data_IF_545371469018
#
_entry.id   IF_545371469018
#
_cell.length_a   1.000
_cell.length_b   1.000
_cell.length_c   1.000
_cell.angle_alpha   90.00
_cell.angle_beta   90.00
_cell.angle_gamma   90.00
#
_symmetry.space_group_name_H-M   'P 1'
#
loop_
_entity.id
_entity.type
_entity.pdbx_description
1 polymer ?
#
# COMPACT_ATOMS: atom_id res chain seq x y z
N UNK A 1 -29.59 1.41 -37.81
CA UNK A 1 -28.33 1.72 -37.54
C UNK A 1 -27.81 2.93 -36.74
N UNK A 2 -28.05 2.76 -35.87
CA UNK A 2 -27.89 4.03 -34.69
C UNK A 2 -26.26 4.22 -35.02
N UNK A 3 -25.80 5.20 -35.13
CA UNK A 3 -24.83 5.77 -35.13
C UNK A 3 -23.78 5.38 -34.16
N UNK A 4 -22.80 4.77 -34.15
CA UNK A 4 -22.17 4.41 -33.24
C UNK A 4 -21.38 5.67 -32.81
N UNK A 5 -21.57 6.20 -31.53
CA UNK A 5 -21.21 6.66 -30.68
C UNK A 5 -19.54 6.74 -30.36
N UNK A 6 -19.08 8.21 -30.87
CA UNK A 6 -17.61 8.16 -30.03
C UNK A 6 -17.26 7.70 -29.10
N UNK A 7 -16.32 6.58 -28.80
CA UNK A 7 -15.91 6.12 -27.34
C UNK A 7 -15.13 7.19 -26.42
N UNK A 8 -14.62 8.02 -26.80
CA UNK A 8 -14.27 9.57 -26.47
C UNK A 8 -15.20 10.53 -25.85
N UNK A 9 -16.44 10.75 -26.49
CA UNK A 9 -17.51 11.61 -26.19
C UNK A 9 -18.39 10.70 -25.04
N UNK A 10 -18.62 9.33 -25.42
CA UNK A 10 -19.23 8.87 -24.38
C UNK A 10 -18.04 8.55 -22.57
N UNK A 11 -16.78 8.81 -22.82
CA UNK A 11 -16.13 8.67 -21.85
C UNK A 11 -15.88 10.50 -21.07
N UNK A 12 -16.02 11.33 -22.07
CA UNK A 12 -16.02 12.73 -21.57
C UNK A 12 -17.32 13.03 -21.06
N UNK A 13 -18.62 12.67 -21.51
CA UNK A 13 -19.84 12.56 -20.20
C UNK A 13 -19.58 11.97 -18.91
N UNK A 14 -19.05 10.41 -18.92
CA UNK A 14 -19.15 10.25 -17.69
C UNK A 14 -18.11 10.93 -16.77
N UNK A 15 -16.95 10.78 -17.30
CA UNK A 15 -15.54 11.79 -16.37
C UNK A 15 -16.81 13.17 -16.16
N UNK A 16 -17.07 13.69 -16.73
CA UNK A 16 -18.31 15.12 -16.58
C UNK A 16 -19.11 14.85 -15.50
N UNK A 17 -19.56 13.42 -14.83
CA UNK A 17 -20.76 13.33 -14.34
C UNK A 17 -19.81 12.82 -12.79
N UNK A 18 -18.84 12.13 -13.26
CA UNK A 18 -18.21 11.57 -11.81
C UNK A 18 -17.55 12.70 -11.45
N UNK A 19 -17.02 13.83 -12.26
CA UNK A 19 -16.41 15.43 -11.27
C UNK A 19 -17.60 16.19 -11.12
N UNK A 20 -18.71 16.07 -11.53
CA UNK A 20 -20.15 16.51 -10.78
C UNK A 20 -20.34 16.04 -9.21
N UNK A 21 -20.42 14.77 -9.52
CA UNK A 21 -20.34 14.05 -7.50
C UNK A 21 -19.25 14.08 -6.84
N UNK A 22 -17.96 14.37 -7.05
CA UNK A 22 -16.63 15.00 -6.36
C UNK A 22 -17.24 16.37 -6.04
N UNK A 23 -17.80 17.10 -7.06
CA UNK A 23 -18.46 18.64 -7.01
C UNK A 23 -19.32 18.68 -5.34
N UNK A 24 -20.30 17.63 -5.25
CA UNK A 24 -21.34 17.61 -4.74
C UNK A 24 -20.53 17.89 -3.15
N UNK A 25 -19.55 16.81 -3.05
CA UNK A 25 -18.76 16.43 -1.63
C UNK A 25 -17.88 17.27 -0.78
N UNK A 26 -16.97 17.76 -2.65
CA UNK A 26 -15.71 18.91 -2.17
C UNK A 26 -16.35 20.42 -2.01
N UNK A 27 -17.36 20.91 -2.39
CA UNK A 27 -18.42 21.97 -2.07
C UNK A 27 -17.51 22.67 -3.53
N UNK A 28 -17.51 22.79 -4.76
CA UNK A 28 -17.43 22.65 -5.42
C UNK A 28 -16.28 22.02 -6.85
N UNK A 29 -16.30 22.40 -8.25
CA UNK A 29 -15.48 21.12 -9.00
C UNK A 29 -14.04 20.86 -8.32
N UNK A 30 -13.89 19.53 -8.66
CA UNK A 30 -12.72 18.92 -8.47
C UNK A 30 -11.32 19.35 -9.16
N UNK A 31 -10.34 19.49 -8.28
CA UNK A 31 -8.92 19.77 -9.33
C UNK A 31 -8.22 18.84 -10.30
N UNK A 32 -7.72 18.99 -10.82
CA UNK A 32 -7.34 17.47 -11.74
C UNK A 32 -6.43 16.54 -10.99
N UNK A 33 -5.84 16.87 -9.97
CA UNK A 33 -4.93 15.72 -9.18
C UNK A 33 -6.43 14.90 -8.38
N UNK A 34 -7.17 15.63 -7.66
CA UNK A 34 -8.18 15.43 -6.56
C UNK A 34 -8.91 14.14 -7.62
N UNK A 35 -9.09 14.47 -8.82
CA UNK A 35 -10.17 13.71 -9.94
C UNK A 35 -9.50 12.52 -10.27
N UNK A 36 -7.86 12.51 -10.75
CA UNK A 36 -7.10 11.42 -10.69
C UNK A 36 -6.93 10.53 -9.53
N UNK A 37 -6.67 11.23 -8.09
CA UNK A 37 -6.20 10.25 -6.97
C UNK A 37 -7.53 9.17 -6.75
N UNK A 38 -9.33 9.80 -6.93
CA UNK A 38 -10.03 9.05 -7.17
C UNK A 38 -10.05 7.90 -7.78
N UNK A 39 -9.98 8.17 -9.55
CA UNK A 39 -10.07 7.38 -10.25
C UNK A 39 -8.74 6.03 -9.75
N UNK A 40 -7.38 6.79 -9.59
CA UNK A 40 -6.59 5.90 -9.21
C UNK A 40 -6.76 4.62 -8.37
N UNK A 41 -7.23 5.18 -7.18
CA UNK A 41 -8.24 4.19 -6.02
C UNK A 41 -8.77 3.35 -6.46
N UNK A 42 -10.12 4.12 -7.09
CA UNK A 42 -11.10 3.02 -7.98
C UNK A 42 -9.95 2.25 -8.96
N UNK A 43 -9.16 2.10 -10.01
CA UNK A 43 -8.55 1.27 -10.40
C UNK A 43 -8.20 0.26 -9.68
N UNK A 44 -7.89 0.38 -8.38
CA UNK A 44 -7.36 -1.35 -7.71
C UNK A 44 -8.55 -2.08 -7.53
N UNK A 45 -9.62 -1.74 -7.48
CA UNK A 45 -10.93 -2.93 -7.18
C UNK A 45 -11.20 -3.27 -8.14
N UNK A 46 -10.75 -3.29 -9.54
CA UNK A 46 -11.41 -3.57 -11.24
C UNK A 46 -11.03 -5.26 -11.20
N UNK A 47 -9.84 -5.89 -10.39
CA UNK A 47 -9.51 -7.00 -10.27
C UNK A 47 -9.38 -7.70 -11.75
N UNK A 48 -10.46 -8.75 -11.82
CA UNK A 48 -9.99 -9.42 -13.49
C UNK A 48 -10.44 -8.62 -14.41
N UNK A 49 -11.00 -7.20 -14.27
CA UNK A 49 -11.47 -6.74 -15.48
C UNK A 49 -10.28 -6.08 -16.15
N UNK A 50 -9.01 -6.15 -15.54
CA UNK A 50 -7.52 -5.22 -16.09
C UNK A 50 -6.96 -6.67 -16.64
N UNK A 51 -6.36 -6.42 -17.88
CA UNK A 51 -4.96 -7.84 -17.84
C UNK A 51 -3.95 -7.17 -16.90
N UNK A 52 -3.56 -7.60 -16.01
CA UNK A 52 -2.35 -7.78 -14.81
C UNK A 52 -2.94 -6.33 -13.48
N UNK A 53 -3.87 -7.31 -12.62
CA UNK A 53 -4.17 -6.44 -11.61
C UNK A 53 -3.75 -5.72 -11.05
N UNK A 54 -3.94 -4.98 -10.94
CA UNK A 54 -2.73 -3.49 -9.83
C UNK A 54 -2.64 -4.12 -8.17
N UNK A 55 -1.48 -4.33 -7.92
CA UNK A 55 -1.43 -4.80 -6.31
C UNK A 55 -1.75 -3.48 -5.67
N UNK A 56 -2.33 -2.20 -6.00
CA UNK A 56 -2.59 -1.31 -5.35
C UNK A 56 -3.52 0.19 -5.70
N UNK A 57 -3.14 0.82 -5.33
CA UNK A 57 -3.96 2.11 -6.35
C UNK A 57 -2.79 2.34 -7.22
N UNK A 58 -3.34 2.99 -8.62
CA UNK A 58 -2.86 3.30 -9.61
C UNK A 58 -2.58 4.48 -9.78
N UNK A 59 -1.94 5.13 -9.84
CA UNK A 59 -0.90 6.65 -9.54
C UNK A 59 -1.01 7.04 -10.80
N UNK A 60 -2.60 7.80 -11.18
CA UNK A 60 -2.40 8.55 -12.24
C UNK A 60 -1.57 9.75 -12.82
N UNK A 61 -1.82 10.51 -13.82
CA UNK A 61 -0.51 11.78 -14.03
C UNK A 61 -1.00 12.30 -15.58
N UNK A 62 -1.22 13.72 -15.45
CA UNK A 62 -1.69 14.31 -16.47
C UNK A 62 -0.49 14.51 -16.78
N UNK A 63 -0.52 15.25 -18.26
CA UNK A 63 0.66 15.66 -19.15
C UNK A 63 0.07 16.95 -19.49
N UNK A 64 0.42 18.26 -19.23
CA UNK A 64 -0.61 19.24 -19.58
C UNK A 64 0.14 20.08 -20.82
N UNK A 65 -0.92 20.95 -21.72
CA UNK A 65 -0.13 21.58 -22.93
C UNK A 65 0.50 22.88 -22.94
N UNK A 66 1.67 22.86 -23.33
CA UNK A 66 2.51 23.95 -23.60
C UNK A 66 2.11 25.20 -23.20
N UNK A 67 2.08 25.87 -22.04
CA UNK A 67 1.99 26.84 -21.02
C UNK A 67 0.14 26.81 -20.75
N UNK A 68 -0.10 25.91 -20.67
CA UNK A 68 -1.16 25.67 -19.38
C UNK A 68 -0.73 25.12 -18.24
N UNK A 69 -0.70 26.21 -17.03
CA UNK A 69 -0.51 26.20 -15.56
C UNK A 69 -1.24 25.09 -14.92
N UNK A 70 -1.31 24.18 -14.02
CA UNK A 70 -2.71 24.33 -12.70
C UNK A 70 -2.55 25.36 -12.42
N UNK A 71 -3.69 25.89 -12.63
CA UNK A 71 -3.87 27.76 -12.23
C UNK A 71 -3.58 27.59 -10.73
N UNK A 72 -2.91 28.92 -10.29
CA UNK A 72 -2.19 29.69 -9.17
C UNK A 72 -2.73 29.01 -8.06
N UNK A 73 -4.50 29.04 -7.60
CA UNK A 73 -5.04 28.00 -6.42
C UNK A 73 -4.35 26.60 -6.60
N UNK A 74 -3.55 25.89 -7.20
CA UNK A 74 -3.16 24.44 -7.14
C UNK A 74 -2.27 24.30 -5.92
N UNK A 75 -1.58 25.56 -5.00
CA UNK A 75 -0.92 25.01 -3.79
C UNK A 75 -1.19 24.12 -2.76
N UNK A 76 -2.77 23.91 -2.36
CA UNK A 76 -3.14 23.51 -1.31
C UNK A 76 -2.96 21.54 -1.47
N UNK A 77 -3.03 20.67 -0.63
CA UNK A 77 -2.95 19.45 -0.68
C UNK A 77 -4.29 18.89 -0.99
N UNK A 78 -4.23 17.69 -1.86
CA UNK A 78 -5.17 16.70 -2.26
C UNK A 78 -6.76 16.83 -1.31
N UNK A 79 -7.98 17.10 -1.54
CA UNK A 79 -9.07 16.94 -0.79
C UNK A 79 -9.41 15.72 -1.01
N UNK A 80 -8.95 15.21 -2.09
CA UNK A 80 -9.54 13.88 -2.34
C UNK A 80 -9.82 12.65 -1.25
N UNK A 81 -8.83 12.75 0.03
CA UNK A 81 -9.34 11.46 1.10
C UNK A 81 -10.39 12.41 1.88
N UNK A 82 -11.02 13.58 1.62
CA UNK A 82 -12.57 13.51 1.72
C UNK A 82 -13.43 13.19 1.61
N UNK A 83 -13.11 12.88 0.13
CA UNK A 83 -14.25 11.87 -0.56
C UNK A 83 -14.86 10.55 0.08
N UNK A 84 -16.19 10.24 0.26
CA UNK A 84 -16.70 9.25 0.56
C UNK A 84 -16.74 8.24 -0.23
N UNK A 85 -16.54 6.92 0.69
CA UNK A 85 -16.73 5.74 -0.33
C UNK A 85 -17.02 5.24 -1.76
N UNK A 86 -18.44 5.77 -1.59
CA UNK A 86 -19.96 5.85 -2.50
C UNK A 86 -19.05 6.33 -3.70
N UNK A 87 -18.51 7.38 -3.39
CA UNK A 87 -17.91 7.75 -5.10
C UNK A 87 -16.41 7.40 -5.26
N UNK A 88 -16.24 6.51 -4.61
CA UNK A 88 -15.40 6.14 -5.18
C UNK A 88 -15.52 4.64 -5.83
N UNK A 89 -16.30 4.13 -5.32
CA UNK A 89 -17.45 2.48 -6.01
C UNK A 89 -17.80 3.29 -7.06
N UNK A 90 -18.72 4.39 -7.29
CA UNK A 90 -19.37 4.65 -8.39
C UNK A 90 -17.70 5.29 -9.59
N UNK A 91 -16.71 5.83 -9.16
CA UNK A 91 -15.59 5.86 -9.84
C UNK A 91 -15.36 4.44 -10.76
N UNK A 92 -15.50 3.33 -9.92
CA UNK A 92 -15.06 2.18 -9.84
C UNK A 92 -15.70 1.40 -11.13
N UNK A 93 -17.11 1.20 -11.01
CA UNK A 93 -18.17 1.16 -11.76
C UNK A 93 -17.89 1.84 -13.38
N UNK A 94 -17.81 3.41 -12.90
CA UNK A 94 -17.57 4.04 -14.49
C UNK A 94 -16.52 3.05 -15.05
N UNK A 95 -15.07 2.90 -14.31
CA UNK A 95 -13.80 2.11 -14.73
C UNK A 95 -14.17 0.66 -15.24
N UNK A 96 -15.14 -0.08 -15.02
CA UNK A 96 -14.91 -1.33 -15.11
C UNK A 96 -16.42 -0.97 -16.49
N UNK A 97 -17.54 -0.22 -16.51
CA UNK A 97 -17.94 -0.29 -17.85
C UNK A 97 -16.87 0.20 -19.20
N UNK A 98 -15.79 0.89 -18.81
CA UNK A 98 -15.11 1.00 -19.62
C UNK A 98 -14.13 -0.01 -20.04
N UNK A 99 -13.56 -0.54 -19.02
CA UNK A 99 -12.89 -2.05 -19.26
C UNK A 99 -13.37 -3.15 -19.67
N UNK A 100 -14.76 -3.34 -19.65
CA UNK A 100 -16.03 -4.16 -20.42
C UNK A 100 -16.05 -4.02 -22.00
N UNK A 101 -16.51 -2.62 -22.14
CA UNK A 101 -16.48 -2.15 -23.55
C UNK A 101 -14.82 -2.52 -23.76
N UNK A 102 -13.76 -1.81 -23.56
CA UNK A 102 -12.90 -2.15 -24.56
C UNK A 102 -12.64 -3.66 -24.48
N UNK A 103 -12.74 -4.16 -23.55
CA UNK A 103 -13.07 -6.02 -23.57
C UNK A 103 -13.92 -6.90 -24.82
N UNK A 104 -14.25 -5.58 -24.94
CA UNK A 104 -15.67 -6.31 -25.75
C UNK A 104 -14.98 -6.03 -27.30
N UNK A 105 -14.55 -4.84 -27.30
CA UNK A 105 -14.04 -4.41 -28.81
C UNK A 105 -12.84 -5.05 -29.34
N UNK A 106 -12.01 -5.95 -27.95
CA UNK A 106 -10.50 -5.87 -28.39
C UNK A 106 -10.48 -7.60 -28.29
N UNK A 107 -11.34 -8.27 -27.69
CA UNK A 107 -11.48 -9.70 -27.23
C UNK A 107 -10.44 -10.31 -25.98
N UNK A 108 -9.81 -9.04 -25.27
CA UNK A 108 -9.03 -9.35 -24.08
C UNK A 108 -9.01 -8.09 -23.13
N UNK A 109 -9.32 -8.74 -22.00
CA UNK A 109 -9.55 -7.24 -21.04
C UNK A 109 -7.89 -6.37 -21.37
N UNK A 110 -8.51 -5.06 -21.00
CA UNK A 110 -7.70 -4.06 -20.94
C UNK A 110 -6.56 -4.07 -20.42
N UNK A 111 -5.27 -3.31 -20.69
CA UNK A 111 -4.19 -3.46 -20.14
C UNK A 111 -4.99 -2.18 -18.95
N UNK A 112 -4.13 -1.45 -17.86
CA UNK A 112 -4.15 -0.38 -17.23
C UNK A 112 -4.08 0.74 -17.73
N UNK A 113 -3.39 0.64 -19.05
CA UNK A 113 -2.60 1.64 -19.56
C UNK A 113 -3.52 2.95 -20.77
N UNK A 114 -3.93 1.28 -21.08
CA UNK A 114 -5.13 1.47 -22.56
C UNK A 114 -6.37 1.70 -21.70
N UNK A 115 -6.79 1.63 -20.29
CA UNK A 115 -7.86 2.43 -19.97
C UNK A 115 -7.77 4.03 -19.38
N UNK A 116 -6.95 4.04 -19.09
CA UNK A 116 -6.06 5.18 -18.97
C UNK A 116 -6.03 6.32 -19.70
N UNK A 117 -5.43 5.63 -21.33
CA UNK A 117 -5.50 6.30 -22.83
C UNK A 117 -7.08 6.82 -22.47
N UNK A 118 -8.19 5.94 -22.91
CA UNK A 118 -9.43 6.12 -23.12
C UNK A 118 -9.89 7.55 -21.64
N UNK A 119 -9.37 7.20 -21.09
CA UNK A 119 -9.85 8.07 -19.92
C UNK A 119 -9.56 9.38 -20.21
N UNK A 120 -7.95 9.64 -20.78
CA UNK A 120 -7.79 10.90 -20.71
C UNK A 120 -7.91 11.42 -22.65
N UNK A 121 -8.74 10.70 -23.32
CA UNK A 121 -9.47 10.91 -24.38
C UNK A 121 -10.81 11.53 -23.89
N UNK A 122 -11.52 10.74 -22.81
CA UNK A 122 -12.71 11.57 -22.35
C UNK A 122 -12.92 12.66 -21.44
N UNK A 123 -11.36 13.03 -20.74
CA UNK A 123 -11.51 14.09 -20.33
C UNK A 123 -10.94 15.65 -21.34
N UNK A 124 -10.72 15.29 -22.33
CA UNK A 124 -10.20 16.13 -22.98
C UNK A 124 -11.56 16.81 -23.99
N UNK A 125 -12.63 15.99 -23.93
CA UNK A 125 -14.09 15.89 -24.47
C UNK A 125 -14.63 16.68 -23.64
N UNK A 126 -14.63 16.73 -22.12
CA UNK A 126 -15.70 16.60 -20.88
C UNK A 126 -16.00 18.49 -21.31
N UNK A 127 -17.09 19.13 -20.87
CA UNK A 127 -17.13 20.78 -21.03
C UNK A 127 -16.23 21.26 -19.87
N UNK A 128 -16.29 23.04 -20.27
CA UNK A 128 -15.50 23.80 -19.51
C UNK A 128 -16.30 23.83 -17.97
N UNK A 129 -15.38 23.74 -16.79
CA UNK A 129 -15.91 24.04 -15.40
C UNK A 129 -15.96 22.44 -14.81
N UNK A 130 -15.56 21.57 -15.81
CA UNK A 130 -15.48 19.88 -15.14
C UNK A 130 -14.57 20.02 -14.12
N UNK A 131 -13.39 20.90 -14.37
CA UNK A 131 -11.88 20.98 -13.64
C UNK A 131 -12.02 22.37 -13.13
N UNK A 132 -11.56 22.16 -11.65
CA UNK A 132 -11.25 24.24 -11.31
C UNK A 132 -9.81 24.62 -11.36
N UNK A 133 -9.25 24.13 -11.91
CA UNK A 133 -7.37 24.30 -11.98
C UNK A 133 -7.40 24.21 -13.46
N UNK A 134 -7.65 23.51 -14.10
CA UNK A 134 -7.40 23.25 -15.48
C UNK A 134 -8.87 23.24 -16.71
N UNK A 135 -8.40 23.52 -17.56
CA UNK A 135 -9.65 23.46 -19.02
C UNK A 135 -9.37 21.89 -19.80
N UNK A 136 -10.10 20.69 -19.77
CA UNK A 136 -10.14 19.93 -19.51
C UNK A 136 -9.63 19.42 -21.20
N UNK A 137 -9.79 20.66 -22.58
CA UNK A 137 -9.11 20.35 -23.06
C UNK A 137 -7.49 20.61 -23.28
N UNK A 138 -7.00 21.51 -21.94
CA UNK A 138 -5.49 21.39 -21.61
C UNK A 138 -4.48 19.96 -21.33
N UNK A 139 -5.58 18.80 -21.33
CA UNK A 139 -4.80 17.41 -20.61
C UNK A 139 -4.53 17.00 -21.90
N UNK A 140 -3.35 17.23 -22.29
CA UNK A 140 -2.52 16.50 -23.74
C UNK A 140 -2.80 15.12 -23.67
N UNK A 141 -2.67 14.45 -22.54
CA UNK A 141 -2.35 12.89 -22.11
C UNK A 141 -2.47 12.68 -21.03
N UNK A 142 -3.14 11.27 -20.58
CA UNK A 142 -3.13 10.61 -18.67
C UNK A 142 -1.98 9.71 -19.15
N UNK A 143 -1.37 9.37 -18.44
CA UNK A 143 -0.48 8.34 -18.20
C UNK A 143 -0.41 7.15 -16.51
N UNK A 144 0.15 6.88 -16.31
CA UNK A 144 0.04 5.68 -15.27
C UNK A 144 1.34 6.05 -14.75
N UNK A 145 2.20 7.14 -13.48
CA UNK A 145 2.86 7.48 -13.35
C UNK A 145 3.81 6.19 -12.73
N UNK A 146 5.06 5.66 -12.58
CA UNK A 146 5.42 5.00 -12.07
C UNK A 146 5.17 5.23 -10.87
N UNK A 147 5.33 4.44 -10.00
CA UNK A 147 5.05 3.88 -8.39
C UNK A 147 6.61 3.44 -8.33
N UNK A 148 7.61 4.37 -7.71
CA UNK A 148 8.48 3.78 -7.69
C UNK A 148 8.83 2.64 -6.83
N UNK A 149 9.10 1.38 -6.99
CA UNK A 149 9.17 0.14 -6.24
C UNK A 149 9.94 0.16 -5.14
N UNK A 150 8.50 0.21 -3.89
CA UNK A 150 8.99 0.88 -2.81
C UNK A 150 9.91 0.10 -2.47
N UNK A 151 11.13 0.28 -1.87
CA UNK A 151 12.33 -0.31 -1.31
C UNK A 151 11.51 -1.15 -0.28
N UNK A 152 11.49 -2.74 -0.68
CA UNK A 152 11.57 -3.51 0.23
C UNK A 152 12.46 -4.07 0.88
N UNK A 153 12.57 -4.44 2.02
CA UNK A 153 13.53 -5.66 2.48
C UNK A 153 13.40 -6.85 2.06
N UNK A 154 14.39 -7.31 1.62
CA UNK A 154 14.83 -8.67 1.46
C UNK A 154 14.78 -9.78 2.58
N UNK A 155 14.88 -11.24 2.34
CA UNK A 155 15.32 -11.60 3.35
C UNK A 155 17.17 -11.69 3.53
N UNK A 156 17.65 -11.64 4.61
CA UNK A 156 19.27 -11.30 5.01
C UNK A 156 19.48 -9.84 4.98
N UNK A 157 18.49 -8.92 4.15
CA UNK A 157 18.93 -7.09 4.57
C UNK A 157 19.27 -6.96 5.98
N UNK A 158 19.76 -6.06 6.46
CA UNK A 158 19.58 -5.16 6.95
C UNK A 158 19.39 -3.83 7.69
N UNK A 159 18.58 -3.41 8.50
CA UNK A 159 17.50 -2.57 8.28
C UNK A 159 18.28 -1.58 9.95
N UNK A 160 18.79 -0.46 9.83
CA UNK A 160 18.37 0.40 10.73
C UNK A 160 17.45 1.20 11.50
N UNK A 161 16.86 0.70 12.89
CA UNK A 161 15.96 1.26 13.22
C UNK A 161 16.09 2.32 13.99
N UNK A 162 15.78 3.56 14.11
CA UNK A 162 16.09 4.76 14.93
C UNK A 162 16.01 4.47 16.35
N UNK A 163 16.89 4.87 17.08
CA UNK A 163 16.54 4.85 18.61
C UNK A 163 16.63 6.07 19.09
N UNK A 164 16.04 6.70 19.98
CA UNK A 164 15.54 7.52 20.38
C UNK A 164 16.94 8.31 21.04
N UNK A 165 17.63 8.07 22.01
CA UNK A 165 19.25 7.94 22.61
C UNK A 165 19.78 8.43 21.74
N UNK A 166 19.70 8.33 20.07
CA UNK A 166 20.80 8.00 19.60
C UNK A 166 21.77 6.89 18.97
N UNK A 167 21.78 6.50 17.98
CA UNK A 167 22.64 5.12 17.57
C UNK A 167 21.02 4.11 16.57
N UNK A 168 21.24 3.29 16.49
CA UNK A 168 20.25 2.09 16.02
C UNK A 168 19.87 1.03 16.68
N UNK A 169 18.79 0.64 17.16
CA UNK A 169 18.40 -0.89 16.92
C UNK A 169 18.69 -1.88 15.43
N UNK A 170 19.14 -2.81 15.41
CA UNK A 170 19.79 -3.38 14.42
C UNK A 170 18.41 -4.31 13.70
N UNK A 171 18.21 -4.79 12.71
CA UNK A 171 17.07 -6.19 12.65
C UNK A 171 17.57 -6.87 11.37
N UNK A 172 17.29 -7.93 10.82
CA UNK A 172 17.11 -8.47 9.61
C UNK A 172 16.07 -9.26 9.43
N UNK A 173 15.51 -8.23 8.02
CA UNK A 173 14.83 -9.45 7.51
C UNK A 173 14.87 -10.64 7.38
N UNK A 174 14.38 -11.47 7.83
CA UNK A 174 13.74 -12.94 7.89
C UNK A 174 12.76 -13.36 6.62
N UNK A 175 12.26 -13.08 6.42
CA UNK A 175 10.91 -13.43 5.42
C UNK A 175 9.69 -11.97 5.19
N UNK A 176 9.22 -12.33 4.21
CA UNK A 176 7.78 -11.52 3.71
C UNK A 176 6.62 -12.23 3.07
N UNK A 177 6.00 -11.86 4.05
CA UNK A 177 4.39 -13.08 4.08
C UNK A 177 3.46 -11.97 4.05
N UNK A 178 1.99 -12.66 3.90
CA UNK A 178 0.78 -11.71 3.65
C UNK A 178 0.77 -10.88 5.17
N UNK A 179 1.27 -10.95 6.15
CA UNK A 179 1.14 -10.63 7.33
C UNK A 179 2.51 -9.02 7.04
N UNK A 180 3.63 -8.88 6.38
CA UNK A 180 4.34 -7.80 6.34
C UNK A 180 5.70 -8.85 6.31
N UNK A 181 6.74 -8.23 7.00
CA UNK A 181 8.21 -8.06 6.90
C UNK A 181 8.25 -8.83 7.90
N UNK A 182 9.11 -10.08 8.61
CA UNK A 182 9.54 -10.57 9.89
C UNK A 182 10.66 -10.18 10.11
N UNK A 183 11.02 -9.36 11.09
CA UNK A 183 12.50 -9.00 11.71
C UNK A 183 12.97 -9.57 12.61
N UNK A 184 14.19 -10.30 12.50
CA UNK A 184 14.91 -10.68 13.61
C UNK A 184 15.80 -9.65 14.38
N UNK A 185 15.70 -9.45 15.72
CA UNK A 185 16.32 -8.34 16.48
C UNK A 185 17.37 -8.82 17.22
N UNK A 186 18.48 -7.81 16.58
CA UNK A 186 19.39 -7.64 17.86
C UNK A 186 19.27 -6.68 18.89
N UNK A 187 19.71 -7.28 19.99
CA UNK A 187 19.91 -6.83 21.20
C UNK A 187 20.38 -5.36 21.52
N UNK A 188 19.71 -4.26 22.30
CA UNK A 188 21.03 -3.28 22.49
C UNK A 188 20.50 -1.82 21.40
N UNK A 189 21.58 -1.19 21.51
CA UNK A 189 21.44 0.00 20.40
C UNK A 189 22.87 0.17 19.86
N UNK A 190 23.13 0.76 18.48
CA UNK A 190 24.33 0.09 17.17
C UNK A 190 24.48 1.18 16.64
N UNK A 191 25.83 1.48 15.77
CA UNK A 191 25.95 1.95 14.66
C UNK A 191 25.70 1.74 13.67
N UNK A 192 24.32 2.85 12.77
CA UNK A 192 24.23 1.84 11.23
C UNK A 192 25.05 1.49 10.19
N UNK A 193 25.64 0.56 10.82
CA UNK A 193 26.53 -0.10 10.24
C UNK A 193 26.33 -1.71 9.73
N UNK A 194 26.73 -2.32 8.40
CA UNK A 194 26.79 -3.69 8.63
C UNK A 194 26.98 -4.57 9.65
N UNK A 195 26.23 -5.90 9.52
CA UNK A 195 27.08 -6.94 10.91
C UNK A 195 27.00 -8.20 9.93
N UNK A 196 27.65 -9.04 9.86
CA UNK A 196 27.97 -10.60 9.16
C UNK A 196 27.22 -11.69 10.88
N UNK A 197 26.90 -13.10 10.07
CA UNK A 197 26.63 -13.91 10.87
C UNK A 197 27.66 -14.48 11.67
N UNK A 198 28.63 -14.09 11.63
CA UNK A 198 29.96 -14.77 12.21
C UNK A 198 30.50 -13.66 13.05
N UNK A 199 29.84 -12.29 13.13
CA UNK A 199 29.94 -11.63 14.16
C UNK A 199 29.11 -10.34 14.07
N UNK A 200 28.36 -10.39 15.33
CA UNK A 200 26.73 -9.69 15.33
C UNK A 200 26.87 -9.71 16.81
N UNK A 201 26.25 -8.61 17.22
CA UNK A 201 25.62 -8.65 18.96
C UNK A 201 24.43 -9.93 19.17
N UNK A 202 24.01 -9.74 20.45
CA UNK A 202 23.19 -10.50 20.94
C UNK A 202 22.23 -10.19 19.88
N UNK A 203 20.87 -11.73 20.05
CA UNK A 203 19.90 -11.95 19.26
C UNK A 203 18.70 -11.68 19.72
N UNK A 204 17.42 -10.64 20.24
CA UNK A 204 15.91 -11.26 20.52
C UNK A 204 15.41 -12.65 19.70
N UNK A 205 15.33 -14.03 21.05
CA UNK A 205 15.11 -15.23 19.76
C UNK A 205 13.82 -15.16 19.10
N UNK A 206 13.03 -14.06 19.52
CA UNK A 206 11.59 -13.57 18.72
C UNK A 206 11.48 -12.80 18.02
N UNK A 207 11.18 -13.31 16.75
CA UNK A 207 11.17 -12.33 15.79
C UNK A 207 9.61 -11.94 15.95
N UNK A 208 9.72 -10.17 15.22
CA UNK A 208 9.13 -9.24 14.95
C UNK A 208 8.12 -9.23 13.84
N UNK A 209 6.81 -8.59 13.59
CA UNK A 209 6.38 -8.39 12.14
C UNK A 209 6.13 -6.62 12.24
N UNK A 210 6.26 -6.48 11.29
CA UNK A 210 6.35 -5.09 10.80
C UNK A 210 6.07 -4.44 9.70
N UNK A 211 5.18 -4.17 9.08
CA UNK A 211 4.49 -3.03 7.79
C UNK A 211 5.79 -2.53 6.85
N UNK A 212 5.55 -2.07 5.63
CA UNK A 212 6.95 -2.40 4.73
C UNK A 212 7.15 -1.06 4.65
N UNK A 213 6.30 0.32 5.54
CA UNK A 213 6.68 1.42 5.01
C UNK A 213 7.86 2.13 5.92
N UNK A 214 8.01 1.66 6.70
CA UNK A 214 9.32 2.11 7.02
C UNK A 214 10.53 2.11 6.55
N UNK A 215 10.85 0.97 5.86
CA UNK A 215 11.85 0.86 5.10
C UNK A 215 11.28 1.53 3.28
N UNK A 216 10.11 1.37 2.61
CA UNK A 216 9.67 2.25 1.69
C UNK A 216 9.81 3.19 1.97
N UNK A 217 9.88 4.06 2.98
CA UNK A 217 9.98 5.77 3.03
C UNK A 217 11.32 6.02 3.12
N UNK A 218 12.17 5.04 3.33
CA UNK A 218 13.59 4.83 3.82
C UNK A 218 14.03 5.66 5.10
N UNK A 219 12.74 5.84 5.77
CA UNK A 219 13.12 6.01 7.53
C UNK A 219 14.04 4.77 8.27
N UNK A 220 13.90 3.50 7.86
CA UNK A 220 14.52 2.07 8.18
C UNK A 220 15.36 2.00 6.75
N UNK A 221 16.77 2.67 6.90
CA UNK A 221 18.09 2.43 6.15
C UNK A 221 18.00 1.04 5.51
N UNK A 222 18.57 0.12 4.74
CA UNK A 222 19.09 -0.56 4.83
C UNK A 222 20.73 -0.63 4.82
N UNK A 223 21.60 -1.20 5.85
CA UNK A 223 22.61 -0.56 6.06
C UNK A 223 23.51 -2.08 5.90
N UNK A 224 23.66 -3.22 5.12
CA UNK A 224 23.68 -4.50 5.07
C UNK A 224 23.18 -5.21 4.56
N UNK A 225 23.94 -6.76 3.81
CA UNK A 225 22.88 -7.91 3.90
C UNK A 225 24.00 -8.59 4.00
N UNK A 226 23.69 -9.88 4.98
CA UNK A 226 24.06 -11.27 5.25
C UNK A 226 23.02 -12.10 5.51
N UNK A 227 22.56 -13.13 4.42
CA UNK A 227 21.56 -13.78 4.46
C UNK A 227 21.81 -15.12 5.32
N UNK A 228 23.13 -15.59 5.81
CA UNK A 228 23.41 -16.31 6.87
C UNK A 228 22.87 -15.76 8.32
N UNK A 229 22.97 -14.33 8.20
CA UNK A 229 21.81 -14.27 9.74
C UNK A 229 20.84 -14.19 9.68
N UNK A 230 19.86 -14.96 8.56
CA UNK A 230 18.56 -15.90 8.92
C UNK A 230 18.59 -16.97 9.43
N UNK A 231 19.91 -17.70 9.65
CA UNK A 231 20.08 -18.74 10.46
C UNK A 231 19.87 -18.57 12.24
N UNK A 232 20.10 -17.58 12.71
CA UNK A 232 20.17 -17.51 13.62
C UNK A 232 18.77 -17.03 14.41
N UNK A 233 17.31 -17.29 13.81
CA UNK A 233 15.70 -17.24 13.87
C UNK A 233 15.67 -18.76 13.12
N UNK A 234 14.25 -19.47 13.68
CA UNK A 234 13.46 -20.36 13.22
C UNK A 234 13.36 -19.56 11.36
N UNK A 235 13.31 -20.78 10.45
CA UNK A 235 13.04 -20.51 9.48
C UNK A 235 11.05 -20.27 9.57
N UNK A 236 11.24 -19.52 8.08
CA UNK A 236 9.56 -19.26 8.47
C UNK A 236 8.47 -18.54 9.65
N UNK A 237 9.50 -17.87 10.26
CA UNK A 237 9.01 -17.41 11.78
C UNK A 237 7.29 -17.25 11.65
N UNK A 238 6.41 -17.98 12.62
CA UNK A 238 5.27 -18.06 12.55
C UNK A 238 4.43 -16.59 13.49
N UNK A 239 3.43 -16.47 13.06
CA UNK A 239 2.29 -15.24 14.11
C UNK A 239 1.66 -15.95 15.19
N UNK A 240 1.83 -15.28 16.39
CA UNK A 240 1.09 -16.39 17.23
C UNK A 240 0.20 -15.25 18.12
N UNK A 241 -1.17 -15.51 18.21
CA UNK A 241 -2.64 -15.31 18.34
C UNK A 241 -2.41 -15.46 19.93
N UNK A 242 -2.72 -14.33 20.44
CA UNK A 242 -3.71 -14.61 21.99
C UNK A 242 -4.95 -15.46 22.17
N UNK A 243 -5.33 -16.27 23.26
CA UNK A 243 -6.15 -16.89 23.44
C UNK A 243 -7.47 -14.97 23.60
N UNK A 244 -8.45 -15.58 22.85
CA UNK A 244 -9.43 -14.55 23.10
C UNK A 244 -11.02 -15.21 23.89
N UNK A 245 -10.63 -14.79 24.83
CA UNK A 245 -11.80 -14.71 26.26
C UNK A 245 -13.32 -14.88 25.67
N UNK A 246 -13.60 -13.80 25.11
CA UNK A 246 -14.68 -13.48 24.83
C UNK A 246 -15.67 -13.77 23.37
N UNK A 247 -14.76 -13.95 22.14
CA UNK A 247 -14.60 -14.36 21.10
C UNK A 247 -14.35 -15.60 20.68
N UNK A 248 -15.03 -16.39 20.60
CA UNK A 248 -14.37 -18.26 19.59
C UNK A 248 -13.83 -17.72 18.46
N UNK A 249 -12.70 -17.68 18.03
CA UNK A 249 -12.19 -17.83 16.49
C UNK A 249 -11.70 -19.13 16.34
N UNK A 250 -12.32 -19.64 14.99
CA UNK A 250 -12.37 -20.99 14.37
C UNK A 250 -10.70 -21.12 14.55
N UNK A 251 -9.83 -21.84 15.15
CA UNK A 251 -9.03 -22.04 15.18
C UNK A 251 -7.54 -21.58 15.52
N UNK A 252 -8.09 -21.06 16.95
CA UNK A 252 -7.78 -20.24 18.34
C UNK A 252 -7.62 -21.01 19.45
N UNK A 253 -7.21 -21.86 20.21
CA UNK A 253 -7.06 -22.51 21.39
C UNK A 253 -7.04 -21.95 22.08
N UNK A 254 -7.69 -22.52 23.78
CA UNK A 254 -7.61 -21.73 24.93
C UNK A 254 -5.59 -21.36 25.21
N UNK A 255 -5.05 -21.55 24.89
CA UNK A 255 -3.43 -21.39 24.51
C UNK A 255 -3.10 -20.17 23.94
N UNK A 256 -3.74 -19.80 22.47
CA UNK A 256 -3.32 -19.12 21.48
C UNK A 256 -3.55 -20.07 20.20
N UNK A 257 -3.08 -19.68 19.41
CA UNK A 257 -2.57 -19.96 17.77
C UNK A 257 -1.08 -19.70 17.28
N UNK A 258 -0.71 -20.88 15.95
CA UNK A 258 0.63 -20.03 15.56
C UNK A 258 0.24 -20.30 14.25
N UNK A 259 -0.03 -18.88 12.95
CA UNK A 259 -0.32 -19.13 11.89
C UNK A 259 0.99 -19.12 11.12
N UNK A 260 1.06 -19.63 10.21
CA UNK A 260 2.12 -19.88 9.46
C UNK A 260 1.90 -18.79 8.24
N UNK A 261 3.34 -18.62 7.36
CA UNK A 261 3.19 -17.68 6.43
C UNK A 261 1.92 -18.31 5.68
N UNK A 262 1.93 -19.13 5.45
CA UNK A 262 0.83 -19.51 4.29
C UNK A 262 -0.66 -19.05 4.43
N UNK A 263 -0.87 -18.63 5.91
CA UNK A 263 -2.36 -18.15 6.46
C UNK A 263 -2.87 -20.01 7.48
N UNK A 264 -2.43 -20.94 7.59
CA UNK A 264 -2.64 -22.20 7.96
C UNK A 264 -2.14 -21.55 9.42
N UNK A 265 -3.36 -21.70 10.62
CA UNK A 265 -3.59 -21.84 11.95
C UNK A 265 -3.25 -23.11 12.57
N UNK A 266 -2.59 -23.17 13.69
CA UNK A 266 -2.55 -24.52 15.00
C UNK A 266 -2.35 -23.97 16.11
N UNK A 267 -3.23 -24.91 16.82
CA UNK A 267 -3.23 -24.45 17.86
C UNK A 267 -2.33 -24.80 18.62
N UNK A 268 -1.76 -23.47 19.85
CA UNK A 268 -0.87 -23.80 20.99
C UNK A 268 -1.35 -24.42 22.01
N UNK A 269 0.25 -25.56 22.48
CA UNK A 269 -0.22 -25.72 23.91
C UNK A 269 0.31 -25.24 24.78
N UNK A 270 0.00 -25.52 26.38
CA UNK A 270 0.26 -24.12 27.39
C UNK A 270 1.88 -24.22 27.48
N UNK A 271 2.09 -24.84 27.51
CA UNK A 271 3.75 -24.94 27.68
C UNK A 271 4.47 -24.25 26.66
N UNK A 272 3.98 -24.61 25.14
CA UNK A 272 4.70 -23.84 24.05
C UNK A 272 4.22 -21.91 24.18
N UNK A 273 2.70 -21.83 24.70
CA UNK A 273 2.33 -20.68 24.85
C UNK A 273 3.56 -19.46 25.90
N UNK A 274 3.34 -20.87 26.96
CA UNK A 274 4.29 -19.61 27.82
C UNK A 274 5.38 -19.73 27.93
N UNK A 275 6.33 -21.05 26.72
CA UNK A 275 7.23 -20.52 26.30
C UNK A 275 7.68 -19.03 25.37
N UNK A 276 6.87 -18.94 24.34
CA UNK A 276 7.01 -17.82 23.57
C UNK A 276 6.56 -16.68 23.91
N UNK A 277 5.91 -16.48 25.18
CA UNK A 277 5.28 -15.54 25.99
C UNK A 277 3.79 -14.94 25.20
N UNK A 278 3.23 -15.91 24.74
CA UNK A 278 1.92 -14.99 24.60
C UNK A 278 0.99 -15.25 25.21
N UNK A 279 0.92 -15.81 26.42
CA UNK A 279 0.07 -15.50 28.03
C UNK A 279 0.31 -13.99 28.65
N UNK A 280 1.23 -13.35 28.07
CA UNK A 280 1.61 -12.52 28.81
C UNK A 280 0.96 -11.26 28.53
N UNK A 281 0.30 -10.18 29.42
CA UNK A 281 -0.11 -9.38 29.34
C UNK A 281 0.25 -8.25 28.18
N UNK A 282 1.76 -7.87 28.04
CA UNK A 282 2.25 -7.38 27.42
C UNK A 282 2.67 -7.85 26.29
N UNK A 283 1.88 -8.82 25.50
CA UNK A 283 2.59 -9.75 24.38
C UNK A 283 2.13 -9.00 22.96
N UNK A 284 3.10 -8.40 22.31
CA UNK A 284 2.80 -7.86 20.52
C UNK A 284 3.67 -8.51 19.81
N UNK A 285 3.33 -9.17 18.53
CA UNK A 285 4.08 -9.41 17.28
C UNK A 285 3.98 -8.52 16.48
N UNK A 286 2.86 -8.02 16.44
CA UNK A 286 2.76 -7.03 15.05
C UNK A 286 2.94 -5.72 15.37
N UNK A 287 3.34 -4.80 14.58
CA UNK A 287 3.72 -3.56 14.89
C UNK A 287 3.41 -2.84 13.72
N UNK A 288 3.19 -1.34 13.35
CA UNK A 288 3.28 -0.52 12.95
C UNK A 288 5.14 0.28 13.21
N UNK A 289 5.76 0.37 11.82
CA UNK A 289 7.17 0.37 12.46
C UNK A 289 7.21 1.53 13.49
N UNK A 290 6.60 2.64 13.63
CA UNK A 290 6.66 3.99 14.80
C UNK A 290 6.38 2.80 16.24
N UNK A 291 5.45 2.03 16.51
CA UNK A 291 5.69 1.59 17.34
C UNK A 291 6.24 0.70 17.87
N UNK A 292 6.99 -0.18 16.64
CA UNK A 292 7.61 -1.27 17.05
C UNK A 292 9.31 -0.27 17.83
N UNK A 293 9.82 0.88 17.08
CA UNK A 293 10.73 2.07 17.75
C UNK A 293 10.08 2.34 19.01
N UNK A 294 9.00 2.68 19.12
CA UNK A 294 8.91 3.16 20.78
C UNK A 294 9.39 1.83 21.67
N UNK A 295 8.58 0.57 21.44
CA UNK A 295 8.59 -0.65 21.99
C UNK A 295 10.11 -1.11 22.40
N UNK A 296 11.03 -0.50 21.38
CA UNK A 296 12.51 -1.09 21.32
C UNK A 296 13.59 0.00 22.33
N UNK A 297 12.87 1.11 22.60
CA UNK A 297 13.93 2.22 22.96
C UNK A 297 12.90 1.70 24.86
N UNK A 298 11.70 1.29 24.99
CA UNK A 298 11.26 1.12 25.99
C UNK A 298 12.18 0.09 27.00
N UNK A 299 13.06 -1.19 25.54
CA UNK A 299 13.44 -2.11 26.44
C UNK A 299 14.92 -1.28 26.86
N UNK A 300 15.11 0.03 26.62
CA UNK A 300 17.10 -0.26 26.32
C UNK A 300 17.21 1.10 27.54
N UNK A 301 15.80 1.76 27.56
CA UNK A 301 15.86 2.39 29.08
C UNK A 301 16.11 1.96 30.15
#
# INVERSE_FOLDING_TARGET
MTAEEDPGAAAGRAVAGLAGLLAEELGGPPRLRELLDVLGWAAASLGPELAGEPEGPVLLRARLRRGAAEGGAAAGPSRAPEVGDATIVEAGDLLARFARRVAAAEGAPPSPARLVALLGRGLRQAPEGTLADVRPGDVSALGIAAVPRRKRAEPGDIVAIPARGGGHHLAVALERNVFGTALGLFTGVHPARPVSASRHPAVDPRPVYVGEEAVASGRWPVVGRDPGLCALWPPAPEIYHRPVADVPMPGIGPYGAAEKPDGTLRELGEAEAREVGVLDPGFHQLYLGTQLEQELDARTA
#
